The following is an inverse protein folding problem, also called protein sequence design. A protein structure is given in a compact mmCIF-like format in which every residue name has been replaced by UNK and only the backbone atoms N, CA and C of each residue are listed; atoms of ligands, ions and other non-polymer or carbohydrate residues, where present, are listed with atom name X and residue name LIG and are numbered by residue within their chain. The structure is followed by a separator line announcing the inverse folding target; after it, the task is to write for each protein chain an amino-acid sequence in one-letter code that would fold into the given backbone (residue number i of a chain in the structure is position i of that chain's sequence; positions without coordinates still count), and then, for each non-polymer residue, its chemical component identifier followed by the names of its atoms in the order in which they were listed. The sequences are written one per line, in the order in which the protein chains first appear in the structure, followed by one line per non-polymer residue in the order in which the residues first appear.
data_IF_725510484266
#
_entry.id   IF_725510484266
#
_cell.length_a   1.000
_cell.length_b   1.000
_cell.length_c   1.000
_cell.angle_alpha   90.00
_cell.angle_beta   90.00
_cell.angle_gamma   90.00
#
_symmetry.space_group_name_H-M   'P 1'
#
loop_
_entity.id
_entity.type
_entity.pdbx_description
1 polymer ?
#
# COMPACT_ATOMS: atom_id res chain seq x y z
N UNK A 1 58.15 -48.48 -16.47
CA UNK A 1 56.59 -48.23 -16.30
C UNK A 1 56.44 -47.32 -16.27
N UNK A 2 55.95 -46.47 -16.81
CA UNK A 2 55.16 -45.47 -16.73
C UNK A 2 54.18 -44.98 -16.68
N UNK A 3 53.40 -44.51 -14.65
CA UNK A 3 52.49 -44.36 -14.82
C UNK A 3 51.71 -42.80 -14.98
N UNK A 4 50.81 -42.81 -16.15
CA UNK A 4 50.21 -41.58 -15.99
C UNK A 4 49.45 -41.32 -14.97
N UNK A 5 49.81 -39.91 -14.74
CA UNK A 5 48.40 -39.72 -13.78
C UNK A 5 47.68 -38.61 -14.65
N UNK A 6 46.21 -39.06 -14.56
CA UNK A 6 44.92 -38.35 -15.33
C UNK A 6 44.60 -37.54 -14.23
N UNK A 7 44.75 -35.84 -13.74
CA UNK A 7 44.30 -35.06 -13.31
C UNK A 7 43.10 -34.71 -14.31
N UNK A 8 41.71 -35.09 -13.13
CA UNK A 8 40.46 -34.35 -13.58
C UNK A 8 40.39 -33.20 -12.64
N UNK A 9 40.40 -31.61 -13.47
CA UNK A 9 39.85 -30.27 -13.71
C UNK A 9 38.71 -30.60 -13.67
N UNK A 10 38.18 -30.35 -12.44
CA UNK A 10 36.50 -30.06 -12.00
C UNK A 10 36.40 -28.50 -11.94
N UNK A 11 36.00 -28.15 -13.85
CA UNK A 11 35.40 -26.78 -13.61
C UNK A 11 34.20 -26.60 -13.01
N UNK A 12 34.35 -25.94 -11.51
CA UNK A 12 33.07 -25.53 -11.05
C UNK A 12 32.63 -24.18 -11.56
N UNK A 13 31.70 -24.24 -12.29
CA UNK A 13 30.63 -23.20 -12.75
C UNK A 13 29.86 -22.32 -11.64
N UNK A 14 30.67 -21.88 -11.02
CA UNK A 14 30.39 -21.17 -9.71
C UNK A 14 28.91 -19.93 -11.14
N UNK A 15 27.62 -20.23 -10.96
CA UNK A 15 26.54 -19.54 -11.52
C UNK A 15 26.03 -18.35 -10.59
N UNK A 16 27.01 -17.19 -11.19
CA UNK A 16 26.98 -15.70 -10.37
C UNK A 16 25.22 -15.48 -10.39
N UNK A 17 24.57 -15.75 -9.43
CA UNK A 17 23.28 -15.31 -9.32
C UNK A 17 23.05 -13.93 -10.00
N UNK A 18 22.58 -13.50 -10.69
CA UNK A 18 22.52 -11.99 -11.19
C UNK A 18 21.27 -11.62 -10.19
N UNK A 19 21.29 -10.09 -9.48
CA UNK A 19 20.48 -10.03 -8.48
C UNK A 19 19.33 -9.89 -9.17
N UNK A 20 18.07 -10.56 -9.46
CA UNK A 20 16.90 -10.87 -10.09
C UNK A 20 16.36 -9.38 -9.72
N UNK A 21 16.31 -8.55 -11.00
CA UNK A 21 15.50 -7.10 -10.96
C UNK A 21 14.50 -7.15 -10.35
N UNK A 22 14.01 -5.70 -10.43
CA UNK A 22 12.52 -5.71 -9.42
C UNK A 22 11.19 -6.08 -10.02
N UNK A 23 10.44 -6.37 -9.45
CA UNK A 23 9.22 -7.16 -9.67
C UNK A 23 9.16 -6.08 -11.44
N UNK A 24 8.48 -4.59 -10.91
CA UNK A 24 8.00 -4.05 -11.69
C UNK A 24 9.07 -3.66 -13.02
N UNK A 25 10.13 -4.40 -13.25
CA UNK A 25 11.49 -3.92 -14.50
C UNK A 25 10.91 -5.23 -15.17
N UNK A 26 9.77 -5.88 -14.97
CA UNK A 26 9.39 -7.74 -15.95
C UNK A 26 8.19 -6.90 -16.83
N UNK A 27 7.82 -7.19 -17.60
CA UNK A 27 6.42 -7.19 -18.18
C UNK A 27 5.65 -8.29 -16.94
N UNK A 28 4.14 -7.13 -17.38
CA UNK A 28 3.35 -8.12 -16.35
C UNK A 28 3.14 -9.38 -16.43
N UNK A 29 3.04 -9.94 -18.03
CA UNK A 29 2.68 -11.48 -18.03
C UNK A 29 3.66 -12.32 -17.26
N UNK A 30 5.17 -11.82 -17.14
CA UNK A 30 6.61 -12.79 -16.83
C UNK A 30 6.11 -12.60 -15.02
N UNK A 31 5.26 -11.72 -14.64
CA UNK A 31 5.21 -11.35 -13.06
C UNK A 31 4.88 -13.12 -12.53
N UNK A 32 5.30 -13.29 -11.27
CA UNK A 32 4.86 -14.35 -10.61
C UNK A 32 3.73 -14.27 -8.95
N UNK A 33 3.00 -14.59 -8.79
CA UNK A 33 2.38 -14.13 -7.48
C UNK A 33 2.95 -13.69 -6.81
N UNK A 34 4.01 -14.34 -5.78
CA UNK A 34 5.30 -13.45 -5.21
C UNK A 34 5.63 -11.92 -5.95
N UNK A 35 6.03 -11.56 -6.94
CA UNK A 35 6.24 -10.41 -7.98
C UNK A 35 4.91 -9.98 -7.25
N UNK A 36 4.13 -10.42 -7.82
CA UNK A 36 2.61 -9.89 -7.45
C UNK A 36 2.17 -8.58 -5.83
N UNK A 37 2.53 -9.37 -4.89
CA UNK A 37 2.49 -9.54 -3.56
C UNK A 37 3.50 -8.60 -3.24
N UNK A 38 4.92 -8.63 -3.98
CA UNK A 38 6.12 -7.32 -3.45
C UNK A 38 5.35 -6.41 -4.19
N UNK A 39 4.89 -6.36 -5.47
CA UNK A 39 4.45 -4.75 -5.78
C UNK A 39 3.29 -4.02 -4.92
N UNK A 40 2.51 -4.92 -4.32
CA UNK A 40 1.14 -4.51 -3.63
C UNK A 40 1.65 -4.24 -2.47
N UNK A 41 2.82 -4.68 -1.32
CA UNK A 41 3.02 -4.51 -0.21
C UNK A 41 4.73 -4.02 -0.17
N UNK A 42 5.29 -3.71 -0.83
CA UNK A 42 6.51 -3.65 -0.85
C UNK A 42 7.45 -2.93 -1.87
N UNK A 43 6.70 -1.86 -2.42
CA UNK A 43 7.25 -1.39 -3.75
C UNK A 43 7.53 0.11 -3.41
N UNK A 44 7.78 0.77 -4.31
CA UNK A 44 7.91 2.54 -4.45
C UNK A 44 6.79 3.14 -4.60
N UNK A 45 5.74 2.34 -4.78
CA UNK A 45 3.72 2.23 -4.84
C UNK A 45 2.93 1.97 -3.52
N UNK A 46 4.14 1.36 -2.96
CA UNK A 46 3.25 0.54 -1.33
C UNK A 46 4.32 0.23 -0.43
N UNK A 47 5.32 1.61 0.18
CA UNK A 47 5.92 0.98 1.13
C UNK A 47 5.54 0.35 2.43
N UNK A 48 6.63 -0.38 2.74
CA UNK A 48 5.91 -1.66 4.01
C UNK A 48 6.27 -0.92 4.87
N UNK A 49 7.06 0.43 5.06
CA UNK A 49 6.87 1.04 6.78
C UNK A 49 6.49 2.24 6.54
N UNK A 50 5.44 2.46 7.15
CA UNK A 50 5.09 4.01 7.35
C UNK A 50 4.76 3.76 8.85
N UNK A 51 4.59 5.66 9.40
CA UNK A 51 4.39 5.68 10.68
C UNK A 51 2.17 5.69 10.55
N UNK A 52 2.44 4.86 11.83
CA UNK A 52 1.03 4.99 12.62
C UNK A 52 0.41 4.98 13.46
N UNK A 53 -0.61 5.84 14.00
CA UNK A 53 -0.45 5.70 15.34
C UNK A 53 -2.55 5.84 15.14
N UNK A 54 -2.90 5.36 16.41
CA UNK A 54 -4.02 5.08 16.59
C UNK A 54 -4.67 4.82 18.23
N UNK A 55 -5.65 5.40 18.57
CA UNK A 55 -5.98 5.49 20.04
C UNK A 55 -7.55 4.77 19.56
N UNK A 56 -8.13 3.96 19.02
CA UNK A 56 -9.10 2.96 18.93
C UNK A 56 -8.59 1.75 20.04
N UNK A 57 -10.01 1.97 20.51
CA UNK A 57 -9.95 0.23 21.60
C UNK A 57 -10.40 -0.95 20.63
N UNK A 58 -9.56 -1.83 20.00
CA UNK A 58 -9.84 -3.16 19.66
C UNK A 58 -10.68 -4.21 20.52
N UNK A 59 -12.32 -4.33 20.46
CA UNK A 59 -12.43 -5.02 21.10
C UNK A 59 -12.25 -6.25 20.83
N UNK A 60 -11.47 -6.96 20.79
CA UNK A 60 -10.82 -8.87 21.25
C UNK A 60 -12.08 -9.74 21.82
N UNK A 61 -13.13 -10.12 21.26
CA UNK A 61 -13.88 -11.23 21.77
C UNK A 61 -13.09 -12.13 21.69
N UNK A 62 -12.28 -12.68 22.65
CA UNK A 62 -11.52 -13.78 22.61
C UNK A 62 -13.30 -14.97 22.70
N UNK A 63 -13.36 -15.22 21.84
CA UNK A 63 -14.65 -16.70 21.51
C UNK A 63 -14.43 -18.18 22.60
N UNK A 64 -13.09 -18.14 23.51
CA UNK A 64 -13.04 -19.45 24.06
C UNK A 64 -13.43 -18.84 25.43
N UNK A 65 -13.28 -17.69 26.03
CA UNK A 65 -13.17 -17.43 27.52
C UNK A 65 -14.27 -16.78 27.92
N UNK A 66 -15.52 -16.05 27.15
CA UNK A 66 -16.42 -14.52 27.90
C UNK A 66 -15.59 -13.78 28.55
N UNK A 67 -14.08 -13.40 28.39
CA UNK A 67 -13.18 -12.41 29.15
C UNK A 67 -13.34 -11.37 28.09
N UNK A 68 -14.20 -10.30 28.08
CA UNK A 68 -13.51 -8.85 27.48
C UNK A 68 -12.51 -8.43 28.04
N UNK A 69 -11.06 -8.26 27.41
CA UNK A 69 -9.79 -7.47 28.02
C UNK A 69 -10.23 -6.26 27.25
N UNK A 70 -10.49 -5.22 27.84
CA UNK A 70 -10.26 -3.90 27.37
C UNK A 70 -9.13 -3.05 27.67
N UNK A 71 -8.30 -4.32 26.66
CA UNK A 71 -6.54 -3.24 26.73
C UNK A 71 -6.68 -2.24 26.11
N UNK A 72 -6.65 -1.19 26.32
CA UNK A 72 -6.54 0.60 25.93
C UNK A 72 -4.99 0.36 25.31
N UNK A 73 -4.82 0.14 24.07
CA UNK A 73 -3.37 0.43 23.46
C UNK A 73 -3.31 1.55 23.06
N UNK A 74 -2.64 2.92 24.17
CA UNK A 74 -2.12 3.92 24.10
C UNK A 74 -0.62 3.45 23.87
N UNK A 75 -0.22 2.86 22.06
CA UNK A 75 1.17 2.86 21.57
C UNK A 75 1.43 3.58 20.50
N UNK A 76 2.31 4.48 20.32
CA UNK A 76 2.93 4.89 19.63
C UNK A 76 3.97 3.64 18.92
N UNK A 77 3.10 3.44 17.45
CA UNK A 77 3.47 2.08 17.08
C UNK A 77 4.57 2.84 15.78
N UNK A 78 5.72 2.85 15.67
CA UNK A 78 6.43 2.84 14.50
C UNK A 78 6.39 2.03 14.06
N UNK A 79 6.06 1.75 12.16
CA UNK A 79 6.29 0.93 11.58
C UNK A 79 5.77 -0.51 11.63
N UNK A 80 4.40 -0.38 10.97
CA UNK A 80 3.88 -1.73 9.98
C UNK A 80 4.32 -2.24 9.15
N UNK A 81 4.54 -3.53 9.42
CA UNK A 81 4.94 -4.69 8.15
C UNK A 81 3.89 -4.89 7.15
N UNK A 82 3.62 -4.63 6.30
CA UNK A 82 2.68 -5.82 5.74
C UNK A 82 2.54 -7.19 5.63
N UNK A 83 1.99 -7.92 6.51
CA UNK A 83 2.07 -9.10 6.06
C UNK A 83 2.92 -10.24 7.03
N UNK A 84 3.51 -9.70 7.99
CA UNK A 84 4.05 -10.19 9.37
C UNK A 84 2.64 -10.17 10.52
N UNK A 85 1.99 -11.23 10.57
CA UNK A 85 1.38 -11.42 11.54
C UNK A 85 2.23 -11.61 12.99
N UNK A 86 2.31 -10.57 13.39
CA UNK A 86 3.32 -10.85 15.36
C UNK A 86 2.03 -11.58 16.33
N UNK A 87 2.45 -12.67 16.08
CA UNK A 87 1.71 -13.92 17.65
C UNK A 87 2.06 -13.46 18.70
N UNK A 88 1.84 -12.37 19.45
CA UNK A 88 1.61 -12.15 20.50
C UNK A 88 1.63 -10.90 20.72
N UNK A 89 0.98 -10.03 20.52
CA UNK A 89 0.25 -9.10 20.87
C UNK A 89 -1.14 -8.39 20.34
N UNK A 90 -2.01 -7.44 20.53
CA UNK A 90 -3.12 -7.25 19.69
C UNK A 90 -2.61 -6.43 18.33
N UNK A 91 -2.81 -7.61 17.19
CA UNK A 91 -2.74 -7.03 15.73
C UNK A 91 -2.65 -5.76 15.56
N UNK A 92 -2.00 -5.23 15.02
CA UNK A 92 -2.70 -3.33 14.91
C UNK A 92 -3.00 -3.91 13.33
N UNK A 93 -4.17 -2.46 13.44
CA UNK A 93 -5.34 -3.12 11.92
C UNK A 93 -3.83 -3.15 10.85
N UNK A 94 -4.22 -4.31 9.96
CA UNK A 94 -2.97 -3.95 8.66
C UNK A 94 -4.10 -2.88 8.06
N UNK A 95 -3.09 -1.88 7.78
CA UNK A 95 -3.09 -0.81 6.70
C UNK A 95 -2.39 -0.97 5.83
N UNK A 96 -2.87 -0.61 4.26
CA UNK A 96 -1.90 -0.78 3.34
C UNK A 96 -2.49 0.47 2.52
N UNK A 97 -1.44 1.25 2.25
CA UNK A 97 -1.44 2.38 1.27
C UNK A 97 -1.23 2.27 -0.01
N UNK A 98 -1.48 2.04 -1.46
CA UNK A 98 -1.33 1.81 -2.79
C UNK A 98 -1.30 3.41 -3.43
N UNK A 99 -0.59 3.59 -3.96
CA UNK A 99 -0.29 4.34 -5.21
C UNK A 99 -1.21 4.04 -6.23
N UNK A 100 -2.44 4.06 -6.28
CA UNK A 100 -3.43 3.46 -7.57
C UNK A 100 -3.43 4.52 -8.52
N UNK A 101 -3.09 5.43 -8.52
CA UNK A 101 -3.06 6.17 -9.67
C UNK A 101 -1.74 5.21 -10.68
N UNK A 102 -1.34 4.57 -10.17
CA UNK A 102 0.03 3.85 -10.91
C UNK A 102 -0.43 2.46 -11.74
N UNK A 103 -0.16 2.48 -13.29
CA UNK A 103 -0.50 1.66 -13.77
C UNK A 103 -0.05 0.21 -13.26
N UNK A 104 1.04 0.21 -12.52
CA UNK A 104 1.48 -0.87 -12.26
C UNK A 104 0.83 -1.51 -10.67
N UNK A 105 0.45 -0.43 -10.29
CA UNK A 105 -0.62 -1.02 -8.85
C UNK A 105 -1.80 -2.02 -9.54
N UNK A 106 -2.58 -1.16 -10.54
CA UNK A 106 -3.72 -1.44 -11.32
C UNK A 106 -3.70 -3.12 -11.83
N UNK A 107 -2.28 -3.00 -12.79
CA UNK A 107 -1.68 -4.63 -12.95
C UNK A 107 -1.81 -5.59 -12.09
N UNK A 108 -1.29 -5.14 -10.77
CA UNK A 108 -0.68 -5.87 -9.97
C UNK A 108 -1.66 -6.50 -9.29
N UNK A 109 -3.10 -5.85 -9.10
CA UNK A 109 -4.16 -5.99 -8.45
C UNK A 109 -4.78 -6.79 -9.38
N UNK A 110 -4.86 -6.78 -10.33
CA UNK A 110 -5.67 -7.07 -11.47
C UNK A 110 -5.25 -8.83 -11.72
N UNK A 111 -4.10 -9.20 -11.27
CA UNK A 111 -3.73 -10.53 -11.48
C UNK A 111 -4.12 -11.12 -10.45
N UNK A 112 -3.69 -9.86 -9.46
CA UNK A 112 -4.26 -10.83 -7.78
C UNK A 112 -5.61 -11.13 -7.58
N UNK A 113 -6.66 -10.46 -8.50
CA UNK A 113 -8.25 -10.69 -8.55
C UNK A 113 -8.21 -12.47 -9.43
N UNK A 114 -7.46 -12.17 -10.24
CA UNK A 114 -7.40 -13.30 -11.90
C UNK A 114 -6.75 -14.21 -11.23
N UNK A 115 -5.92 -14.57 -10.07
CA UNK A 115 -5.79 -15.46 -9.42
C UNK A 115 -6.33 -16.42 -7.71
N UNK A 116 -6.96 -15.47 -7.74
CA UNK A 116 -8.04 -15.66 -6.36
C UNK A 116 -9.49 -15.80 -6.69
N UNK A 117 -9.87 -15.31 -7.68
CA UNK A 117 -11.19 -15.79 -8.07
C UNK A 117 -11.37 -15.87 -9.34
N UNK A 118 -10.26 -16.32 -10.01
CA UNK A 118 -10.65 -17.26 -11.44
C UNK A 118 -11.00 -16.54 -12.33
N UNK A 119 -10.90 -14.97 -11.82
CA UNK A 119 -11.88 -13.97 -13.08
C UNK A 119 -10.34 -13.61 -14.16
N UNK A 120 -11.17 -14.48 -15.56
CA UNK A 120 -10.29 -14.26 -16.63
C UNK A 120 -10.56 -12.94 -17.19
N UNK A 121 -9.45 -12.51 -18.01
CA UNK A 121 -9.34 -11.15 -18.33
C UNK A 121 -9.14 -9.75 -17.71
N UNK A 122 -8.90 -10.10 -16.36
CA UNK A 122 -9.12 -8.94 -15.60
C UNK A 122 -8.18 -7.84 -15.41
N UNK A 123 -6.27 -8.56 -15.86
CA UNK A 123 -5.18 -7.77 -16.39
C UNK A 123 -6.15 -6.88 -17.99
N UNK A 124 -6.72 -7.60 -18.55
CA UNK A 124 -6.78 -7.23 -20.07
C UNK A 124 -7.87 -6.01 -19.78
N UNK A 125 -8.59 -5.93 -18.64
CA UNK A 125 -9.32 -4.79 -18.65
C UNK A 125 -8.81 -3.37 -17.93
N UNK A 126 -7.60 -3.73 -17.28
CA UNK A 126 -7.34 -2.55 -16.72
C UNK A 126 -6.72 -1.56 -17.98
N UNK A 127 -7.27 -0.44 -18.14
CA UNK A 127 -7.29 0.94 -18.48
C UNK A 127 -5.57 1.41 -18.75
N UNK A 128 -5.01 1.39 -19.61
CA UNK A 128 -3.65 1.73 -19.27
C UNK A 128 -3.49 2.93 -19.48
N UNK A 129 -4.29 4.18 -20.14
CA UNK A 129 -4.38 5.11 -19.37
C UNK A 129 -3.81 5.79 -18.35
N UNK A 130 -3.08 7.35 -18.08
CA UNK A 130 -3.22 7.96 -16.97
C UNK A 130 -4.25 8.19 -16.36
N UNK A 131 -4.68 8.16 -14.96
CA UNK A 131 -5.91 8.76 -14.39
C UNK A 131 -5.99 10.34 -14.42
N UNK A 132 -7.05 11.09 -14.27
CA UNK A 132 -7.30 12.36 -14.51
C UNK A 132 -6.31 12.85 -13.28
N UNK A 133 -6.48 12.27 -12.09
CA UNK A 133 -5.92 12.01 -10.48
C UNK A 133 -4.79 11.65 -10.04
N UNK A 134 -4.10 11.95 -9.40
CA UNK A 134 -3.51 11.04 -8.28
C UNK A 134 -4.44 10.72 -7.42
N UNK A 135 -4.31 8.66 -7.60
CA UNK A 135 -5.10 8.30 -6.57
C UNK A 135 -4.18 7.69 -5.35
N UNK A 136 -4.41 7.90 -4.58
CA UNK A 136 -4.13 6.94 -3.47
C UNK A 136 -5.46 5.91 -2.57
N UNK A 137 -5.25 4.67 -2.50
CA UNK A 137 -6.10 3.52 -1.47
C UNK A 137 -5.50 3.69 -0.35
N UNK A 138 -6.50 3.57 0.43
CA UNK A 138 -6.34 2.95 1.66
C UNK A 138 -7.15 1.62 1.96
N UNK A 139 -6.29 0.86 2.10
CA UNK A 139 -7.24 -0.68 2.69
C UNK A 139 -6.85 -1.19 4.00
N UNK A 140 -8.08 -1.94 4.58
CA UNK A 140 -7.50 -2.58 5.90
C UNK A 140 -8.99 -2.40 6.43
N UNK A 141 -9.71 -3.50 7.20
CA UNK A 141 -10.96 -3.35 7.94
C UNK A 141 -11.13 -2.39 8.98
N UNK A 142 -10.42 -2.46 10.14
CA UNK A 142 -11.05 -1.27 11.00
C UNK A 142 -10.27 0.41 10.32
N UNK A 143 -9.37 0.13 9.92
CA UNK A 143 -8.93 1.80 9.19
C UNK A 143 -10.24 2.44 8.49
N UNK A 144 -10.61 1.26 7.64
CA UNK A 144 -11.61 2.04 6.22
C UNK A 144 -12.75 2.32 7.25
N UNK A 145 -13.76 1.63 8.46
CA UNK A 145 -14.67 2.19 9.33
C UNK A 145 -14.27 3.41 9.52
N UNK A 146 -12.43 3.80 10.39
CA UNK A 146 -13.05 5.33 11.11
C UNK A 146 -12.79 6.15 9.98
N UNK A 147 -12.10 5.63 8.39
CA UNK A 147 -12.25 6.92 7.32
C UNK A 147 -13.90 7.09 6.99
N UNK A 148 -14.63 5.73 6.77
CA UNK A 148 -15.84 6.46 6.79
C UNK A 148 -16.65 7.17 7.34
N UNK A 149 -16.13 7.06 9.05
CA UNK A 149 -17.07 7.64 10.07
C UNK A 149 -16.83 8.82 10.05
N UNK A 150 -15.70 9.71 9.61
CA UNK A 150 -14.76 10.50 9.44
C UNK A 150 -15.12 11.79 8.56
N UNK A 151 -15.81 11.21 7.33
CA UNK A 151 -15.21 10.90 6.24
C UNK A 151 -15.78 13.31 5.48
N UNK A 152 -16.44 13.59 6.84
CA UNK A 152 -16.47 15.20 6.89
C UNK A 152 -15.49 16.33 7.15
N UNK A 153 -14.65 15.62 7.67
CA UNK A 153 -13.61 15.83 8.56
C UNK A 153 -12.08 15.53 7.19
N UNK A 154 -12.35 14.79 6.62
CA UNK A 154 -11.04 14.39 6.17
C UNK A 154 -10.56 15.55 4.70
N UNK A 155 -11.53 16.54 4.26
CA UNK A 155 -10.82 17.61 3.45
C UNK A 155 -9.95 18.37 4.14
N UNK A 156 -10.19 18.27 4.92
CA UNK A 156 -8.82 19.39 6.12
C UNK A 156 -7.56 18.79 6.77
N UNK A 157 -7.86 17.59 6.64
CA UNK A 157 -6.68 16.78 7.34
C UNK A 157 -6.13 15.75 6.70
N UNK A 158 -6.65 15.54 5.26
CA UNK A 158 -5.65 14.64 4.06
C UNK A 158 -5.30 15.18 3.06
N UNK A 159 -3.93 15.17 3.04
CA UNK A 159 -3.17 16.13 2.30
C UNK A 159 -1.67 15.66 1.78
N UNK A 160 -1.23 16.11 0.40
CA UNK A 160 0.48 15.73 0.19
C UNK A 160 1.10 16.45 0.22
N UNK A 161 1.85 16.70 0.99
CA UNK A 161 2.61 17.27 1.14
C UNK A 161 3.79 17.31 -0.27
N UNK A 162 4.28 17.98 -0.42
CA UNK A 162 5.34 17.68 -1.78
C UNK A 162 6.75 18.38 -1.05
N UNK A 163 7.74 18.04 -2.28
CA UNK A 163 9.08 18.31 -1.20
C UNK A 163 9.73 19.73 -1.20
N UNK A 164 9.07 20.51 -2.56
CA UNK A 164 9.34 21.88 -2.55
C UNK A 164 8.27 22.86 -1.46
N UNK A 165 7.71 22.09 -0.26
CA UNK A 165 7.07 22.84 -0.13
C UNK A 165 5.63 23.03 -0.10
N UNK A 166 5.23 22.76 -1.38
CA UNK A 166 3.89 22.54 -1.42
C UNK A 166 2.88 21.68 -1.31
N UNK A 167 1.43 21.97 -1.12
CA UNK A 167 0.41 20.95 -0.50
C UNK A 167 -0.27 20.96 -1.83
N UNK A 168 -0.91 19.55 -1.77
CA UNK A 168 -1.75 19.00 -2.27
C UNK A 168 -3.34 18.63 -1.26
N UNK A 169 -4.06 19.62 -2.06
CA UNK A 169 -5.33 19.05 -1.26
C UNK A 169 -6.37 18.28 -1.59
N UNK A 170 -6.81 17.19 -0.63
CA UNK A 170 -8.10 16.56 -0.89
C UNK A 170 -8.89 17.08 -2.13
N UNK A 171 -8.95 16.67 -3.26
CA UNK A 171 -10.41 16.62 -3.97
C UNK A 171 -11.14 16.03 -4.00
N UNK A 172 -11.51 14.61 -3.29
CA UNK A 172 -12.51 13.80 -3.50
C UNK A 172 -12.02 12.60 -2.72
N UNK A 173 -13.29 11.77 -1.57
CA UNK A 173 -12.89 10.18 -1.26
C UNK A 173 -13.83 9.28 -2.08
N UNK A 174 -13.59 8.75 -2.24
CA UNK A 174 -14.73 7.00 -2.88
C UNK A 174 -14.34 6.14 -2.21
N UNK A 175 -15.63 5.79 -1.58
CA UNK A 175 -15.27 4.62 -0.62
C UNK A 175 -15.82 3.21 -1.47
N UNK A 176 -15.04 2.87 -1.85
CA UNK A 176 -15.30 0.90 -3.05
C UNK A 176 -15.66 0.38 -1.65
N UNK A 177 -17.11 -0.25 -2.48
CA UNK A 177 -17.64 -1.51 -1.55
C UNK A 177 -17.72 -2.53 -2.36
N UNK A 178 -17.72 -3.97 -1.27
CA UNK A 178 -17.69 -4.84 -2.23
C UNK A 178 -18.99 -6.13 -1.37
N UNK A 179 -19.81 -6.76 -2.18
CA UNK A 179 -21.66 -6.98 -1.53
C UNK A 179 -22.44 -6.10 -1.24
N UNK A 180 -23.01 -5.99 0.18
CA UNK A 180 -24.06 -5.64 0.58
C UNK A 180 -23.70 -4.48 1.94
N UNK A 181 -22.43 -4.13 2.33
CA UNK A 181 -22.06 -3.50 3.38
C UNK A 181 -20.81 -3.31 3.73
N UNK A 182 -19.19 -3.75 3.10
CA UNK A 182 -18.35 -3.71 3.84
C UNK A 182 -17.68 -3.00 2.52
N UNK A 183 -16.61 -1.91 2.96
CA UNK A 183 -15.89 -0.65 2.25
C UNK A 183 -14.82 -1.77 2.34
N UNK A 184 -14.30 -2.07 1.33
CA UNK A 184 -12.88 -3.02 0.95
C UNK A 184 -11.86 -1.56 0.51
N UNK A 185 -11.59 -0.79 0.06
CA UNK A 185 -11.17 0.29 -0.19
C UNK A 185 -11.90 1.57 0.24
N UNK A 186 -10.78 3.30 0.49
CA UNK A 186 -10.89 4.25 0.51
C UNK A 186 -10.17 4.50 -1.12
N UNK A 187 -10.39 5.06 -1.58
CA UNK A 187 -10.30 6.30 -2.76
C UNK A 187 -9.78 7.97 -2.38
N UNK A 188 -8.19 8.21 -2.36
CA UNK A 188 -8.66 9.45 -1.99
C UNK A 188 -8.06 10.36 -3.31
N UNK A 189 -8.37 11.05 -3.61
CA UNK A 189 -7.90 12.28 -5.13
C UNK A 189 -7.47 13.12 -4.66
N UNK A 190 -5.99 13.74 -5.78
CA UNK A 190 -5.33 14.47 -5.55
C UNK A 190 -5.16 15.49 -6.69
N UNK A 191 -5.38 16.68 -6.96
CA UNK A 191 -4.62 17.38 -8.28
C UNK A 191 -3.56 17.01 -9.07
N UNK A 192 -3.36 16.21 -10.26
CA UNK A 192 -2.76 15.84 -10.88
C UNK A 192 -2.19 16.66 -11.74
N UNK A 193 -2.54 17.41 -11.99
CA UNK A 193 -2.28 18.97 -12.84
C UNK A 193 -2.41 20.40 -12.61
N UNK A 194 -1.72 21.27 -11.89
CA UNK A 194 -1.92 22.47 -11.51
C UNK A 194 -1.23 23.25 -12.13
N UNK A 195 -1.58 24.46 -12.75
CA UNK A 195 -1.54 25.38 -13.56
C UNK A 195 -1.40 25.02 -15.13
N UNK A 196 -1.73 23.60 -15.60
CA UNK A 196 -1.64 23.09 -16.88
C UNK A 196 0.27 22.30 -16.84
N UNK A 197 0.84 22.33 -15.90
CA UNK A 197 1.97 21.29 -15.28
C UNK A 197 1.88 20.26 -14.49
N UNK A 198 2.53 19.16 -13.90
CA UNK A 198 2.30 18.09 -13.27
C UNK A 198 2.30 18.77 -12.25
N UNK A 199 1.47 18.48 -11.07
CA UNK A 199 1.51 18.64 -9.66
C UNK A 199 2.72 18.13 -8.62
N UNK A 200 3.27 16.91 -9.08
CA UNK A 200 4.61 16.57 -8.53
C UNK A 200 5.34 16.39 -9.66
N UNK A 201 6.19 16.58 -9.83
CA UNK A 201 7.61 16.08 -10.47
C UNK A 201 7.93 14.74 -10.52
N UNK A 202 8.09 14.10 -10.97
CA UNK A 202 8.76 12.72 -11.06
C UNK A 202 10.29 12.14 -10.80
N UNK A 203 10.75 13.41 -10.62
CA UNK A 203 12.08 13.43 -10.42
C UNK A 203 12.40 13.52 -8.96
N UNK A 204 11.00 13.96 -8.13
CA UNK A 204 11.37 14.62 -6.80
C UNK A 204 11.60 13.29 -6.11
N UNK A 205 12.84 13.35 -4.52
CA UNK A 205 12.70 12.57 -4.02
C UNK A 205 11.75 12.00 -2.88
N UNK A 206 11.00 12.89 -2.85
CA UNK A 206 9.50 12.93 -1.51
C UNK A 206 8.29 13.12 -1.61
N UNK A 207 7.33 12.96 -1.14
CA UNK A 207 6.17 13.16 -1.56
C UNK A 207 5.38 12.48 -0.03
N UNK A 208 4.67 13.48 0.45
CA UNK A 208 4.54 12.57 1.76
C UNK A 208 2.81 12.63 2.08
N UNK A 209 2.03 11.89 2.31
CA UNK A 209 0.69 11.25 2.08
C UNK A 209 0.59 11.19 3.83
N UNK A 210 -0.22 12.67 4.29
CA UNK A 210 -0.89 12.66 5.90
C UNK A 210 -2.31 11.94 5.33
N UNK A 211 -2.30 11.57 6.32
CA UNK A 211 -4.68 10.90 6.83
C UNK A 211 -4.29 11.30 8.42
N UNK A 212 -5.02 11.71 8.61
CA UNK A 212 -5.75 12.00 9.85
C UNK A 212 -7.57 11.64 9.51
N UNK A 213 -7.97 11.26 10.41
CA UNK A 213 -9.72 10.64 10.66
C UNK A 213 -9.85 11.14 12.28
N UNK A 214 -10.63 11.30 12.98
CA UNK A 214 -11.40 11.33 13.75
C UNK A 214 -13.06 11.20 13.79
N UNK A 215 -13.16 9.72 14.07
CA UNK A 215 -14.69 9.33 13.87
C UNK A 215 -15.18 9.54 15.48
N UNK A 216 -15.88 10.63 15.55
CA UNK A 216 -16.73 11.08 17.02
C UNK A 216 -18.07 9.79 16.45
N UNK A 217 -18.33 9.32 17.45
CA UNK A 217 -19.81 7.94 17.74
C UNK A 217 -20.04 9.17 19.24
N UNK A 218 -20.90 9.74 19.07
CA UNK A 218 -21.64 10.61 19.85
C UNK A 218 -22.79 9.97 20.84
N UNK A 219 -23.15 8.66 20.79
CA UNK A 219 -23.96 7.46 21.47
C UNK A 219 -22.88 7.30 22.51
N UNK A 220 -21.32 7.25 22.69
CA UNK A 220 -20.24 6.47 23.53
C UNK A 220 -19.62 7.18 23.99
N UNK A 221 -19.42 8.81 23.98
CA UNK A 221 -18.32 9.27 24.23
C UNK A 221 -16.63 8.94 23.96
N UNK A 222 -16.84 8.33 22.39
CA UNK A 222 -15.31 7.75 22.24
C UNK A 222 -15.40 8.58 21.09
N UNK A 223 -14.00 8.99 20.86
CA UNK A 223 -12.79 9.49 19.83
C UNK A 223 -11.97 7.95 19.07
N UNK A 224 -12.56 7.39 17.70
CA UNK A 224 -11.36 6.81 17.16
C UNK A 224 -10.75 7.92 16.50
N UNK A 225 -9.41 7.92 16.87
CA UNK A 225 -8.72 8.13 15.89
C UNK A 225 -7.62 7.51 15.14
N UNK A 226 -7.33 8.13 13.58
CA UNK A 226 -6.33 7.23 12.81
C UNK A 226 -5.64 8.30 12.39
N UNK A 227 -4.29 7.97 12.57
CA UNK A 227 -3.35 9.30 11.54
C UNK A 227 -2.42 8.35 11.36
N UNK A 228 -1.90 8.14 10.03
CA UNK A 228 -0.66 7.64 9.10
C UNK A 228 -0.31 8.92 8.36
N UNK A 229 1.13 8.95 8.28
CA UNK A 229 2.18 9.15 7.16
C UNK A 229 2.46 8.20 6.40
N UNK A 230 3.15 8.73 5.33
CA UNK A 230 3.59 7.25 4.33
C UNK A 230 4.45 8.46 3.34
N UNK A 231 5.55 8.56 3.37
CA UNK A 231 6.14 8.43 2.49
C UNK A 231 6.56 7.74 1.21
N UNK A 232 6.67 8.70 0.18
CA UNK A 232 6.88 8.12 -1.41
C UNK A 232 8.25 8.65 -2.00
N UNK A 233 8.72 7.97 -2.97
CA UNK A 233 9.77 8.48 -3.60
C UNK A 233 9.51 8.79 -5.15
N UNK A 234 8.98 9.52 -5.84
CA UNK A 234 8.57 9.61 -7.47
C UNK A 234 9.37 9.07 -8.08
N UNK A 235 10.97 9.43 -7.63
CA UNK A 235 11.91 9.18 -8.42
C UNK A 235 11.96 7.61 -8.68
N UNK A 236 11.49 7.22 -7.74
CA UNK A 236 11.53 5.27 -7.37
C UNK A 236 10.38 4.81 -7.90
N UNK A 237 9.50 5.71 -8.24
CA UNK A 237 8.00 5.08 -8.93
C UNK A 237 8.43 5.18 -10.13
N UNK A 238 9.26 4.29 -10.64
CA UNK A 238 9.57 3.89 -12.07
C UNK A 238 9.49 2.65 -13.03
N UNK A 239 8.78 2.08 -13.73
CA UNK A 239 8.10 1.06 -14.33
C UNK A 239 9.10 0.68 -15.95
N UNK A 240 10.03 -0.12 -15.77
CA UNK A 240 10.76 -0.54 -16.81
C UNK A 240 11.36 0.80 -17.27
N UNK A 241 12.11 1.74 -16.18
CA UNK A 241 12.02 2.78 -16.66
C UNK A 241 11.64 4.19 -16.82
N UNK A 242 10.49 3.86 -17.29
CA UNK A 242 9.93 5.09 -17.03
C UNK A 242 8.66 5.51 -16.10
N UNK A 243 8.43 7.03 -15.41
CA UNK A 243 7.78 7.48 -14.72
C UNK A 243 6.35 6.19 -14.35
N UNK A 244 5.75 5.74 -13.69
CA UNK A 244 4.07 5.53 -13.43
C UNK A 244 3.88 6.04 -11.74
N UNK A 245 3.13 6.89 -12.09
CA UNK A 245 3.08 7.69 -11.34
C UNK A 245 1.07 7.78 -10.84
#
# INVERSE_FOLDING_TARGET
MLTRRVVCLFFFAAAVALPAGAPWDKVPEQWTLADVFRILQNSPWSPAKFSLESNYTQRTTNSQSGVVDDSRVNGRNTAVVPGITLTRGHPLPAVTVLWWSSKTIRLAEAKRVEARAGAKDAVAKVDASPLPDYVLTVEGDEPLRILRDAREDLHDTVFLALENGGVLDLLSVKYVEEGDSDVVRTEMHFARMLNGEPAIDPESAKVIFHCRANARKEMQNRENALSFRVEFSPRLMKARGQPDL
#
